data_IF_715707480576
#
_entry.id   IF_715707480576
#
_cell.length_a   1.000
_cell.length_b   1.000
_cell.length_c   1.000
_cell.angle_alpha   90.00
_cell.angle_beta   90.00
_cell.angle_gamma   90.00
#
_symmetry.space_group_name_H-M   'P 1'
#
loop_
_entity.id
_entity.type
_entity.pdbx_description
1 polymer ?
#
# COMPACT_ATOMS: atom_id res chain seq x y z
N UNK A 1 24.37 15.17 -18.39
CA UNK A 1 25.12 14.62 -17.43
C UNK A 1 24.69 12.72 -16.35
N UNK A 2 25.71 12.10 -16.71
CA UNK A 2 25.47 10.73 -16.27
C UNK A 2 24.37 10.39 -15.23
N UNK A 3 23.58 9.60 -15.44
CA UNK A 3 22.43 9.75 -14.37
C UNK A 3 22.65 8.60 -13.24
N UNK A 4 23.64 7.65 -13.23
CA UNK A 4 23.97 7.04 -12.44
C UNK A 4 24.86 7.62 -11.27
N UNK A 5 25.30 8.89 -11.06
CA UNK A 5 26.21 9.47 -9.75
C UNK A 5 25.23 10.17 -8.90
N UNK A 6 24.15 10.36 -9.98
CA UNK A 6 22.91 11.20 -9.02
C UNK A 6 22.03 10.28 -8.42
N UNK A 7 22.17 8.90 -8.25
CA UNK A 7 21.75 8.07 -7.61
C UNK A 7 22.64 7.89 -6.38
N UNK A 8 24.12 7.63 -6.97
CA UNK A 8 25.37 7.63 -5.79
C UNK A 8 25.33 8.03 -4.62
N UNK A 9 25.15 9.78 -5.01
CA UNK A 9 25.38 10.67 -3.92
C UNK A 9 23.71 11.29 -3.34
N UNK A 10 23.25 10.68 -4.16
CA UNK A 10 21.46 11.25 -3.19
C UNK A 10 21.11 9.97 -2.63
N UNK A 11 21.93 8.11 -2.23
CA UNK A 11 21.41 7.63 -0.94
C UNK A 11 22.60 7.07 -1.37
N UNK A 12 24.06 7.53 -1.44
CA UNK A 12 25.26 7.56 -0.81
C UNK A 12 25.80 5.98 -0.95
N UNK A 13 25.67 5.61 -2.48
CA UNK A 13 25.88 4.31 -2.59
C UNK A 13 27.02 3.79 -3.88
N UNK A 14 28.03 3.50 -3.81
CA UNK A 14 29.26 2.91 -4.53
C UNK A 14 28.80 1.73 -5.69
N UNK A 15 29.03 1.92 -6.51
CA UNK A 15 29.61 1.18 -7.75
C UNK A 15 27.99 0.54 -8.33
N UNK A 16 28.42 0.11 -9.88
CA UNK A 16 26.68 -0.83 -10.32
C UNK A 16 26.66 -1.93 -10.51
N UNK A 17 25.78 -3.06 -10.26
CA UNK A 17 24.22 -2.54 -9.57
C UNK A 17 23.86 -2.56 -8.61
N UNK A 18 23.62 -1.18 -7.94
CA UNK A 18 22.81 -1.45 -6.65
C UNK A 18 21.41 -1.14 -6.42
N UNK A 19 21.04 -2.16 -5.69
CA UNK A 19 19.53 -2.37 -5.47
C UNK A 19 19.74 -1.53 -3.26
N UNK A 20 18.99 -0.08 -3.57
CA UNK A 20 18.87 0.91 -2.28
C UNK A 20 16.88 0.10 -2.80
N UNK A 21 16.63 -0.54 -1.21
CA UNK A 21 15.69 -0.58 -0.53
C UNK A 21 15.24 0.19 0.15
N UNK A 22 13.91 1.50 0.27
CA UNK A 22 13.37 2.58 0.92
C UNK A 22 12.29 1.95 1.41
N UNK A 23 11.56 2.62 2.76
CA UNK A 23 10.59 2.84 3.30
C UNK A 23 9.47 3.21 2.45
N UNK A 24 8.17 3.15 3.11
CA UNK A 24 7.25 4.17 2.18
C UNK A 24 7.43 5.80 2.48
N UNK A 25 7.95 5.95 3.90
CA UNK A 25 8.54 7.32 4.13
C UNK A 25 9.50 7.75 3.24
N UNK A 26 10.25 7.14 2.37
CA UNK A 26 11.22 7.38 1.78
C UNK A 26 12.60 7.40 2.58
N UNK A 27 12.38 6.98 3.80
CA UNK A 27 14.16 6.36 4.72
C UNK A 27 14.37 5.20 4.13
N UNK A 28 15.67 5.12 3.98
CA UNK A 28 16.50 4.24 3.76
C UNK A 28 16.96 2.90 4.30
N UNK A 29 16.14 2.07 4.15
CA UNK A 29 16.41 0.21 4.80
C UNK A 29 17.57 -0.24 4.40
N UNK A 30 18.01 -0.30 3.42
CA UNK A 30 19.66 -0.85 2.61
C UNK A 30 20.48 -0.03 1.79
N UNK A 31 21.18 0.31 1.32
CA UNK A 31 21.82 0.74 0.11
C UNK A 31 22.78 -0.50 -0.30
N UNK A 32 22.66 -1.61 0.63
CA UNK A 32 23.57 -2.73 -0.05
C UNK A 32 22.91 -3.93 -0.13
N UNK A 33 21.41 -3.55 -0.93
CA UNK A 33 20.40 -5.04 -1.02
C UNK A 33 21.29 -5.98 -2.09
N UNK A 34 21.92 -5.84 -2.78
CA UNK A 34 22.51 -6.75 -3.88
C UNK A 34 23.56 -7.95 -2.78
N UNK A 35 24.42 -7.40 -1.64
CA UNK A 35 25.13 -8.40 -1.14
C UNK A 35 24.01 -8.89 0.31
N UNK A 36 22.87 -8.27 0.65
CA UNK A 36 21.80 -8.74 1.33
C UNK A 36 21.18 -9.96 1.17
N UNK A 37 21.14 -9.88 -0.75
CA UNK A 37 20.16 -10.85 -0.98
C UNK A 37 21.10 -11.96 -1.68
N UNK A 38 22.34 -11.78 -1.81
CA UNK A 38 23.22 -12.87 -1.94
C UNK A 38 23.99 -13.77 -0.93
N UNK A 39 23.86 -13.12 0.46
CA UNK A 39 23.80 -13.48 1.56
C UNK A 39 22.44 -14.17 2.29
N UNK A 40 21.73 -13.88 2.06
CA UNK A 40 20.44 -13.98 2.65
C UNK A 40 19.47 -14.77 1.95
N UNK A 41 18.70 -14.67 0.43
CA UNK A 41 17.98 -14.67 -0.58
C UNK A 41 17.09 -14.31 0.33
N UNK A 42 16.14 -15.05 0.10
CA UNK A 42 14.20 -14.80 0.58
C UNK A 42 14.30 -14.25 2.11
N UNK A 43 15.02 -14.54 2.84
CA UNK A 43 15.42 -13.87 4.11
C UNK A 43 15.76 -12.68 4.29
N UNK A 44 16.74 -11.95 2.52
CA UNK A 44 16.37 -10.22 3.10
C UNK A 44 15.58 -9.78 3.15
N UNK A 45 14.60 -10.18 2.44
CA UNK A 45 13.05 -9.64 2.41
C UNK A 45 12.48 -9.70 4.29
N UNK A 46 12.25 -10.67 4.98
CA UNK A 46 11.74 -10.78 6.06
C UNK A 46 12.71 -9.96 6.99
N UNK A 47 14.13 -9.63 6.83
CA UNK A 47 15.00 -8.94 7.24
C UNK A 47 15.11 -7.41 7.06
N UNK A 48 14.43 -7.13 6.11
CA UNK A 48 14.42 -5.50 5.37
C UNK A 48 12.84 -4.93 6.00
N UNK A 49 12.08 -6.11 6.19
CA UNK A 49 10.78 -6.37 6.89
C UNK A 49 10.41 -6.15 8.40
N UNK A 50 11.53 -6.85 9.21
CA UNK A 50 11.60 -6.61 10.70
C UNK A 50 11.87 -5.23 11.12
N UNK A 51 11.16 -5.12 12.39
CA UNK A 51 10.65 -3.51 12.98
C UNK A 51 9.90 -2.50 12.05
N UNK A 52 9.96 -2.98 10.57
CA UNK A 52 9.57 -1.88 9.81
C UNK A 52 8.23 -2.23 9.14
N UNK A 53 7.40 -0.72 8.99
CA UNK A 53 5.92 -1.22 8.85
C UNK A 53 6.21 -1.10 7.04
N UNK A 54 6.69 -2.15 6.23
CA UNK A 54 6.59 -2.12 4.82
C UNK A 54 5.34 -2.63 4.71
N UNK A 55 5.09 -1.82 3.20
CA UNK A 55 3.85 -1.89 3.04
C UNK A 55 2.90 -2.93 2.09
N UNK A 56 4.19 -3.56 1.45
CA UNK A 56 3.41 -4.98 0.85
C UNK A 56 3.57 -5.90 1.58
N UNK A 57 3.78 -5.67 2.87
CA UNK A 57 3.79 -7.21 4.22
C UNK A 57 2.97 -6.83 5.33
N UNK A 58 2.25 -6.25 5.08
CA UNK A 58 1.50 -5.88 6.37
C UNK A 58 0.21 -6.30 6.74
N UNK A 59 0.28 -6.89 7.10
CA UNK A 59 -1.51 -7.90 7.95
C UNK A 59 -2.09 -6.60 8.49
N UNK A 60 -3.73 -6.70 7.56
CA UNK A 60 -4.60 -5.54 8.32
C UNK A 60 -4.53 -6.00 9.62
N UNK A 61 -4.99 -4.71 10.32
CA UNK A 61 -5.16 -4.95 12.00
C UNK A 61 -7.01 -5.02 12.30
N UNK A 62 -7.01 -5.78 13.23
CA UNK A 62 -8.33 -6.45 13.69
C UNK A 62 -9.33 -5.18 13.37
N UNK A 63 -9.02 -4.11 13.39
CA UNK A 63 -10.19 -2.61 13.30
C UNK A 63 -9.66 -1.73 11.83
N UNK A 64 -8.60 -2.80 10.80
CA UNK A 64 -8.82 -2.28 9.48
C UNK A 64 -9.42 -3.04 8.87
N UNK A 65 -9.24 -2.52 7.53
CA UNK A 65 -10.39 -3.17 6.54
C UNK A 65 -9.15 -2.99 5.18
N UNK A 66 -9.61 -4.55 4.48
CA UNK A 66 -9.21 -4.65 2.95
C UNK A 66 -9.06 -4.93 2.06
N UNK A 67 -9.16 -3.45 1.04
CA UNK A 67 -9.76 -3.33 0.12
C UNK A 67 -9.14 -3.91 -1.07
N UNK A 68 -9.18 -5.23 -1.03
CA UNK A 68 -9.01 -6.33 -2.43
C UNK A 68 -8.55 -5.89 -3.90
N UNK A 69 -9.65 -5.24 -4.32
CA UNK A 69 -9.32 -4.51 -5.84
C UNK A 69 -9.36 -2.77 -5.90
N UNK A 70 -8.14 -2.52 -4.63
CA UNK A 70 -8.20 -1.05 -4.70
C UNK A 70 -6.63 -0.59 -4.50
N UNK A 71 -6.07 0.10 -5.27
CA UNK A 71 -4.82 0.68 -5.17
C UNK A 71 -4.64 2.24 -4.65
N UNK A 72 -3.66 2.79 -3.83
CA UNK A 72 -3.39 3.70 -3.60
C UNK A 72 -2.60 4.45 -5.26
N UNK A 73 -3.10 5.41 -5.68
CA UNK A 73 -2.71 5.99 -6.76
C UNK A 73 -1.45 7.40 -6.52
N UNK A 74 -1.22 7.18 -5.49
CA UNK A 74 0.11 7.75 -5.25
C UNK A 74 1.08 7.04 -4.97
N UNK A 75 1.36 5.97 -4.08
CA UNK A 75 2.06 5.05 -3.85
C UNK A 75 1.95 3.64 -3.84
N UNK A 76 1.11 3.07 -4.62
CA UNK A 76 0.79 2.20 -5.28
C UNK A 76 0.31 1.05 -4.47
N UNK A 77 0.07 1.14 -3.46
CA UNK A 77 -0.28 0.18 -2.01
C UNK A 77 -1.56 -0.88 -2.95
N UNK A 78 -1.48 -1.54 -2.92
CA UNK A 78 -2.29 -3.07 -3.54
C UNK A 78 -2.20 -4.62 -2.54
N UNK A 79 -3.40 -5.01 -1.88
CA UNK A 79 -4.86 -4.08 -1.76
C UNK A 79 -4.54 -2.97 -0.39
N UNK A 80 -5.16 -1.68 -0.78
CA UNK A 80 -4.91 -1.01 -0.08
C UNK A 80 -5.73 -1.61 1.42
N UNK A 81 -5.14 -1.24 2.46
CA UNK A 81 -5.68 -1.74 4.05
C UNK A 81 -5.71 -0.29 4.55
N UNK A 82 -6.63 -0.35 5.68
CA UNK A 82 -7.11 0.97 6.56
C UNK A 82 -8.42 1.69 5.65
N UNK A 83 -8.26 3.19 6.08
CA UNK A 83 -9.06 4.09 5.67
C UNK A 83 -8.46 4.28 4.17
N UNK A 84 -9.58 4.15 3.23
CA UNK A 84 -9.39 4.36 1.55
C UNK A 84 -10.13 5.52 1.63
N UNK A 85 -9.71 6.84 0.53
CA UNK A 85 -10.23 7.91 0.32
C UNK A 85 -10.04 8.37 -1.00
N UNK A 86 -11.46 7.99 -1.88
CA UNK A 86 -11.78 7.80 -2.82
C UNK A 86 -12.27 9.01 -3.90
N UNK A 87 -12.11 9.27 -4.76
CA UNK A 87 -12.42 10.56 -5.59
C UNK A 87 -14.23 10.08 -5.75
N UNK A 88 -15.26 10.42 -5.55
CA UNK A 88 -16.81 10.66 -6.14
C UNK A 88 -16.93 11.06 -8.05
N UNK A 89 -16.16 11.41 -8.34
CA UNK A 89 -16.22 12.19 -9.55
C UNK A 89 -16.03 11.25 -10.52
N UNK A 90 -17.13 10.85 -11.44
CA UNK A 90 -17.36 9.44 -12.50
C UNK A 90 -16.19 9.45 -13.24
N UNK A 91 -15.33 10.48 -13.59
CA UNK A 91 -13.96 10.19 -14.46
C UNK A 91 -12.51 10.71 -13.98
N UNK A 92 -13.05 10.52 -12.11
CA UNK A 92 -11.73 10.64 -11.41
C UNK A 92 -11.39 9.19 -10.88
N UNK A 93 -10.72 8.31 -11.22
CA UNK A 93 -10.60 6.99 -10.39
C UNK A 93 -9.03 6.89 -9.46
N UNK A 94 -9.65 7.68 -8.90
CA UNK A 94 -8.03 8.01 -8.06
C UNK A 94 -9.22 7.70 -6.20
N UNK A 95 -8.18 6.62 -5.40
CA UNK A 95 -8.01 6.05 -4.50
C UNK A 95 -6.71 6.65 -3.69
N UNK A 96 -6.91 7.07 -2.61
CA UNK A 96 -5.81 7.19 -1.57
C UNK A 96 -5.80 6.53 -0.30
N UNK A 97 -4.25 6.00 0.36
CA UNK A 97 -4.63 5.59 1.51
C UNK A 97 -4.27 7.06 2.45
N UNK A 98 -4.48 6.56 3.65
CA UNK A 98 -4.71 7.90 4.84
C UNK A 98 -3.18 8.59 5.08
N UNK A 99 -2.00 8.10 4.51
CA UNK A 99 -0.82 8.16 4.47
C UNK A 99 -0.68 9.69 3.17
N UNK A 100 -1.26 8.93 2.33
CA UNK A 100 -1.27 9.76 1.11
C UNK A 100 -1.95 10.52 0.84
N UNK A 101 -3.20 10.77 1.54
CA UNK A 101 -4.18 12.00 1.88
C UNK A 101 -3.42 13.40 1.65
N UNK A 102 -2.55 14.02 2.54
CA UNK A 102 -1.92 15.24 2.61
C UNK A 102 -1.48 15.48 1.42
N UNK A 103 -0.38 14.40 0.51
CA UNK A 103 -0.19 15.14 -0.59
C UNK A 103 -0.78 14.81 -1.82
N UNK A 104 -2.47 15.01 -1.72
CA UNK A 104 -3.29 15.02 -2.76
C UNK A 104 -3.46 16.30 -2.95
N UNK A 105 -3.24 16.86 -4.74
CA UNK A 105 -2.93 18.15 -5.31
C UNK A 105 -4.36 18.08 -5.99
N UNK A 106 -5.00 17.03 -6.04
CA UNK A 106 -6.28 17.18 -7.23
C UNK A 106 -7.18 18.23 -6.29
N UNK A 107 -8.38 18.55 -7.20
CA UNK A 107 -8.95 19.39 -6.98
C UNK A 107 -10.14 18.92 -6.74
N UNK A 108 -10.43 17.56 -6.99
CA UNK A 108 -12.18 16.98 -6.63
C UNK A 108 -11.78 16.51 -4.96
N UNK A 109 -13.08 16.46 -4.49
CA UNK A 109 -13.02 16.62 -2.91
C UNK A 109 -12.97 14.82 -2.99
N UNK A 110 -12.44 14.41 -2.05
CA UNK A 110 -12.26 12.95 -1.48
C UNK A 110 -12.97 12.36 -0.29
N UNK A 111 -13.77 11.57 -0.30
CA UNK A 111 -14.63 10.59 0.37
C UNK A 111 -14.01 9.93 1.26
N UNK A 112 -14.01 9.82 2.54
CA UNK A 112 -13.10 8.74 3.31
C UNK A 112 -14.27 7.40 3.17
N UNK A 113 -14.05 6.47 2.60
CA UNK A 113 -14.94 5.10 2.82
C UNK A 113 -14.27 4.35 3.93
N UNK A 114 -15.23 3.67 5.04
CA UNK A 114 -15.07 3.59 6.50
C UNK A 114 -15.04 2.03 6.54
N UNK A 115 -15.42 0.93 5.61
CA UNK A 115 -15.72 -0.41 5.00
C UNK A 115 -16.08 -0.64 3.92
N UNK A 116 -15.56 -1.34 3.12
CA UNK A 116 -15.60 -1.96 2.10
C UNK A 116 -17.03 -2.79 1.72
N UNK A 117 -17.91 -2.62 0.89
CA UNK A 117 -19.27 -2.98 0.26
C UNK A 117 -19.33 -4.17 0.49
N UNK A 118 -19.69 -5.08 1.79
CA UNK A 118 -19.78 -6.35 1.68
C UNK A 118 -21.37 -6.68 0.29
N UNK A 119 -20.73 -7.66 -0.50
CA UNK A 119 -21.67 -8.24 -0.74
C UNK A 119 -21.73 -9.70 -0.69
N UNK A 120 -22.93 -9.48 -0.67
CA UNK A 120 -23.31 -10.80 0.52
C UNK A 120 -24.24 -12.09 -0.58
N UNK A 121 -24.11 -13.03 -0.83
CA UNK A 121 -24.71 -13.99 -1.92
C UNK A 121 -26.40 -13.84 -1.04
N UNK A 122 -27.60 -13.37 -1.69
CA UNK A 122 -28.41 -14.00 -1.54
C UNK A 122 -28.64 -14.77 -0.28
N UNK A 123 -28.50 -16.14 -0.39
CA UNK A 123 -28.51 -17.02 0.82
C UNK A 123 -27.69 -16.33 1.74
N UNK A 124 -26.36 -15.45 2.07
CA UNK A 124 -25.74 -14.70 3.34
C UNK A 124 -26.59 -14.29 3.71
N UNK A 125 -27.22 -13.05 2.74
CA UNK A 125 -28.22 -12.31 2.92
C UNK A 125 -29.52 -13.00 4.18
N UNK A 126 -30.34 -13.99 3.31
CA UNK A 126 -31.52 -14.42 4.49
C UNK A 126 -30.76 -15.30 5.11
N UNK A 127 -29.85 -15.59 5.48
CA UNK A 127 -29.29 -15.82 6.38
C UNK A 127 -28.82 -14.86 7.82
N UNK A 128 -28.77 -13.75 7.40
CA UNK A 128 -27.87 -12.44 8.29
C UNK A 128 -29.70 -11.97 8.64
N UNK A 129 -30.29 -12.08 8.27
CA UNK A 129 -31.74 -11.45 8.01
C UNK A 129 -33.10 -12.59 8.23
N UNK A 130 -32.84 -12.44 9.13
CA UNK A 130 -34.22 -14.04 9.64
C UNK A 130 -35.32 -13.32 9.34
N UNK A 131 -36.38 -12.52 9.55
CA UNK A 131 -37.20 -11.75 9.91
C UNK A 131 -37.89 -11.61 8.03
N UNK A 132 -36.63 -11.89 7.03
CA UNK A 132 -36.88 -11.68 5.79
C UNK A 132 -37.55 -12.81 4.83
N UNK A 133 -37.61 -13.76 5.75
CA UNK A 133 -37.97 -14.96 5.26
C UNK A 133 -39.12 -15.27 5.55
N UNK A 134 -40.17 -14.77 6.80
CA UNK A 134 -41.99 -14.30 6.94
C UNK A 134 -42.39 -13.63 6.52
N UNK A 135 -42.65 -13.09 5.61
CA UNK A 135 -43.55 -11.93 5.01
C UNK A 135 -44.95 -12.28 5.41
#
# INVERSE_FOLDING_TARGET
>A
GNSSTILGEKFNVEGIPALVVLSPTCDKITADGVEEIRVASKKALDQWSQGKRLFWSREPREDEYVWEDTACSLCYLSPLIGSRHGCTHKECNIDLCQTCLPNNKREHPLVEYLMPKKTYSLEALFKSVPYLLNP
#
